data_IF_695047388129
#
_entry.id   IF_695047388129
#
_cell.length_a   1.000
_cell.length_b   1.000
_cell.length_c   1.000
_cell.angle_alpha   90.00
_cell.angle_beta   90.00
_cell.angle_gamma   90.00
#
_symmetry.space_group_name_H-M   'P 1'
#
loop_
_entity.id
_entity.type
_entity.pdbx_description
1 polymer ?
#
# COMPACT_ATOMS: atom_id res chain seq x y z
N UNK A 1 64.84 -85.14 11.07
CA UNK A 1 64.83 -84.06 10.78
C UNK A 1 65.37 -83.59 9.30
N UNK A 2 64.09 -82.98 7.94
CA UNK A 2 64.26 -83.03 6.99
C UNK A 2 64.27 -81.64 6.97
N UNK A 3 65.52 -81.02 5.60
CA UNK A 3 65.71 -79.71 5.16
C UNK A 3 65.47 -79.80 3.65
N UNK A 4 65.04 -79.12 2.98
CA UNK A 4 64.78 -79.54 1.68
C UNK A 4 65.44 -78.44 1.07
N UNK A 5 66.30 -78.48 0.24
CA UNK A 5 66.88 -77.74 -1.11
C UNK A 5 66.08 -77.28 -2.23
N UNK A 6 65.42 -75.94 -2.62
CA UNK A 6 64.93 -75.32 -3.06
C UNK A 6 66.14 -74.78 -4.27
N UNK A 7 66.10 -75.44 -5.36
CA UNK A 7 66.92 -75.07 -6.94
C UNK A 7 66.56 -73.54 -7.67
N UNK A 8 67.23 -73.55 -8.89
CA UNK A 8 67.60 -72.19 -9.62
C UNK A 8 66.27 -71.68 -10.23
N UNK A 9 64.93 -72.29 -10.45
CA UNK A 9 63.89 -72.04 -11.53
C UNK A 9 62.82 -70.84 -10.92
N UNK A 10 62.95 -70.27 -9.62
CA UNK A 10 62.31 -68.97 -8.66
C UNK A 10 62.98 -67.81 -9.50
N UNK A 11 64.25 -67.92 -9.68
CA UNK A 11 64.90 -66.93 -10.24
C UNK A 11 64.52 -66.23 -11.74
N UNK A 12 64.32 -67.28 -12.74
CA UNK A 12 63.68 -66.98 -14.19
C UNK A 12 62.69 -66.23 -14.36
N UNK A 13 61.16 -66.55 -13.26
CA UNK A 13 60.17 -65.84 -13.29
C UNK A 13 59.89 -64.40 -13.03
N UNK A 14 60.92 -63.52 -11.95
CA UNK A 14 61.06 -62.43 -11.59
C UNK A 14 61.58 -61.68 -12.56
N UNK A 15 62.22 -62.31 -13.13
CA UNK A 15 63.41 -61.18 -14.56
C UNK A 15 61.67 -61.03 -15.99
N UNK A 16 60.91 -61.68 -16.07
CA UNK A 16 60.20 -61.63 -17.11
C UNK A 16 58.70 -60.69 -16.77
N UNK A 17 58.77 -60.60 -16.15
CA UNK A 17 57.47 -59.55 -15.65
C UNK A 17 57.69 -57.56 -15.04
N UNK A 18 59.55 -57.57 -15.21
CA UNK A 18 59.71 -56.31 -15.06
C UNK A 18 59.86 -55.60 -16.76
N UNK A 19 59.62 -56.52 -17.67
CA UNK A 19 60.21 -56.35 -19.00
C UNK A 19 58.33 -56.00 -19.39
N UNK A 20 57.48 -56.30 -19.24
CA UNK A 20 56.41 -55.62 -19.74
C UNK A 20 55.30 -54.83 -19.41
N UNK A 21 56.18 -53.22 -18.52
CA UNK A 21 55.29 -52.05 -18.33
C UNK A 21 55.97 -50.42 -18.46
N UNK A 22 56.29 -50.83 -19.57
CA UNK A 22 56.19 -49.39 -20.62
C UNK A 22 55.01 -49.00 -21.26
N UNK A 23 53.66 -48.37 -21.03
CA UNK A 23 53.05 -47.82 -22.23
C UNK A 23 53.59 -46.73 -22.21
N UNK A 24 53.76 -46.84 -23.62
CA UNK A 24 53.93 -45.64 -24.16
C UNK A 24 52.57 -45.03 -24.32
N UNK A 25 52.24 -43.77 -24.02
CA UNK A 25 51.26 -43.34 -23.82
C UNK A 25 51.13 -42.31 -25.35
N UNK A 26 50.66 -42.67 -26.28
CA UNK A 26 50.99 -42.39 -27.85
C UNK A 26 50.06 -41.02 -28.09
N UNK A 27 49.13 -39.97 -26.50
CA UNK A 27 48.46 -39.47 -26.21
C UNK A 27 49.46 -38.07 -26.10
N UNK A 28 49.57 -36.64 -26.64
CA UNK A 28 49.75 -35.85 -25.77
C UNK A 28 48.67 -34.85 -25.41
N UNK A 29 48.75 -34.10 -24.47
CA UNK A 29 47.87 -33.30 -23.59
C UNK A 29 47.49 -32.26 -24.31
N UNK A 30 46.12 -31.84 -24.90
CA UNK A 30 46.07 -30.35 -25.46
C UNK A 30 47.21 -29.59 -25.45
N UNK A 31 47.55 -29.11 -24.68
CA UNK A 31 48.04 -27.95 -23.89
C UNK A 31 49.44 -27.76 -24.39
N UNK A 32 50.08 -29.08 -24.44
CA UNK A 32 51.49 -29.29 -25.14
C UNK A 32 51.61 -29.92 -26.52
N UNK A 33 50.23 -29.95 -26.75
CA UNK A 33 50.28 -29.99 -28.48
C UNK A 33 49.83 -28.82 -29.75
N UNK A 34 49.32 -27.66 -28.42
CA UNK A 34 49.19 -26.36 -29.31
C UNK A 34 51.04 -25.27 -28.76
N UNK A 35 52.10 -26.11 -28.82
CA UNK A 35 53.19 -25.88 -28.68
C UNK A 35 53.84 -26.12 -30.40
N UNK A 36 53.39 -26.89 -30.63
CA UNK A 36 53.96 -27.42 -32.28
C UNK A 36 53.75 -26.64 -33.29
N UNK A 37 52.70 -26.31 -33.23
CA UNK A 37 51.89 -25.26 -34.68
C UNK A 37 52.20 -23.95 -34.28
N UNK A 38 53.51 -23.57 -34.55
CA UNK A 38 53.19 -21.61 -34.96
C UNK A 38 52.82 -21.22 -36.03
N UNK A 39 50.94 -21.17 -36.28
CA UNK A 39 50.74 -20.79 -37.70
C UNK A 39 50.76 -19.70 -37.77
N UNK A 40 51.01 -19.01 -38.68
CA UNK A 40 51.31 -17.65 -38.83
C UNK A 40 49.78 -17.36 -39.03
N UNK A 41 49.36 -15.92 -38.54
CA UNK A 41 48.38 -15.53 -38.64
C UNK A 41 48.18 -15.02 -40.08
N UNK A 42 46.61 -15.41 -41.12
CA UNK A 42 46.87 -14.71 -42.05
C UNK A 42 45.62 -13.82 -42.28
N UNK A 43 45.75 -12.74 -41.42
CA UNK A 43 44.75 -11.72 -41.39
C UNK A 43 45.18 -10.88 -42.69
N UNK A 44 44.26 -10.28 -43.29
CA UNK A 44 43.62 -9.67 -44.39
C UNK A 44 44.53 -9.84 -46.05
N UNK A 45 43.77 -10.73 -46.02
CA UNK A 45 44.44 -11.42 -48.11
C UNK A 45 43.10 -10.92 -49.18
N UNK A 46 43.25 -10.01 -50.11
CA UNK A 46 42.60 -10.04 -50.63
C UNK A 46 41.42 -10.57 -51.05
N UNK A 47 41.11 -12.13 -51.50
CA UNK A 47 40.03 -12.87 -51.81
C UNK A 47 39.30 -13.39 -51.16
N UNK A 48 40.05 -13.49 -49.23
CA UNK A 48 39.46 -13.67 -48.25
C UNK A 48 37.35 -13.17 -47.81
N UNK A 49 37.08 -11.84 -48.60
CA UNK A 49 35.61 -11.40 -48.24
C UNK A 49 35.01 -12.26 -49.52
N UNK A 50 35.78 -13.04 -49.97
CA UNK A 50 34.58 -13.92 -51.55
C UNK A 50 34.14 -15.08 -50.24
N UNK A 51 34.78 -15.10 -49.28
CA UNK A 51 34.10 -16.41 -49.08
C UNK A 51 32.95 -15.94 -47.89
N UNK A 52 32.12 -16.70 -47.50
CA UNK A 52 30.95 -16.42 -47.04
C UNK A 52 31.09 -16.54 -45.22
N UNK A 53 31.10 -15.21 -44.87
CA UNK A 53 31.71 -15.28 -42.84
C UNK A 53 31.36 -15.93 -42.51
N UNK A 54 32.41 -16.74 -41.72
CA UNK A 54 32.77 -17.53 -40.87
C UNK A 54 32.82 -16.98 -39.46
N UNK A 55 32.61 -17.42 -38.73
CA UNK A 55 32.59 -16.65 -36.99
C UNK A 55 34.32 -17.77 -36.17
N UNK A 56 34.20 -18.52 -36.99
CA UNK A 56 35.47 -19.41 -35.90
C UNK A 56 36.94 -18.63 -36.71
N UNK A 57 36.94 -18.51 -38.40
CA UNK A 57 38.38 -18.19 -39.15
C UNK A 57 37.92 -16.62 -38.47
N UNK A 58 37.00 -15.72 -38.52
CA UNK A 58 37.39 -14.12 -38.60
C UNK A 58 37.51 -13.58 -37.57
N UNK A 59 36.66 -13.91 -36.57
CA UNK A 59 36.19 -13.50 -35.00
C UNK A 59 37.10 -14.54 -34.12
N UNK A 60 37.13 -15.56 -33.80
CA UNK A 60 38.19 -16.36 -33.26
C UNK A 60 39.70 -16.66 -33.49
N UNK A 61 40.03 -17.11 -35.05
CA UNK A 61 41.29 -16.95 -34.79
C UNK A 61 41.68 -15.80 -35.17
N UNK A 62 40.76 -15.05 -35.79
CA UNK A 62 41.57 -13.53 -35.78
C UNK A 62 40.70 -12.45 -34.62
N UNK A 63 41.19 -10.93 -35.30
CA UNK A 63 40.29 -9.95 -34.40
C UNK A 63 39.57 -9.23 -35.59
N UNK A 64 38.15 -9.66 -35.55
CA UNK A 64 37.09 -9.27 -36.34
C UNK A 64 36.52 -7.69 -36.18
N UNK A 65 36.30 -7.01 -37.63
CA UNK A 65 35.32 -5.81 -37.11
C UNK A 65 33.40 -6.14 -36.95
N UNK A 66 33.23 -4.99 -36.94
CA UNK A 66 31.91 -5.05 -36.29
C UNK A 66 30.51 -5.31 -37.57
N UNK A 67 31.31 -5.01 -38.54
CA UNK A 67 31.06 -5.17 -40.55
C UNK A 67 31.12 -6.61 -39.97
N UNK A 68 31.98 -7.39 -40.34
CA UNK A 68 32.16 -8.63 -40.33
C UNK A 68 31.46 -9.43 -39.81
N UNK A 69 30.92 -9.42 -38.34
CA UNK A 69 30.42 -10.14 -37.34
C UNK A 69 29.40 -9.66 -37.76
N UNK A 70 28.64 -8.71 -38.44
CA UNK A 70 26.92 -7.94 -38.81
C UNK A 70 27.17 -9.34 -40.07
N UNK A 71 27.77 -9.25 -41.09
CA UNK A 71 27.63 -10.73 -41.89
C UNK A 71 27.16 -11.70 -41.54
N UNK A 72 28.00 -12.51 -40.46
CA UNK A 72 28.21 -13.46 -39.93
C UNK A 72 26.88 -13.75 -39.32
N UNK A 73 26.27 -13.45 -38.42
CA UNK A 73 25.10 -12.91 -38.05
C UNK A 73 23.80 -12.90 -38.30
N UNK A 74 23.90 -11.35 -39.53
CA UNK A 74 22.55 -11.11 -40.52
C UNK A 74 21.68 -10.49 -39.95
N UNK A 75 21.26 -10.69 -38.66
CA UNK A 75 20.31 -9.87 -37.42
C UNK A 75 20.88 -9.45 -37.00
N UNK A 76 20.15 -8.34 -36.88
CA UNK A 76 21.05 -7.13 -35.37
C UNK A 76 21.08 -7.47 -34.00
N UNK A 77 20.09 -7.96 -33.80
CA UNK A 77 20.12 -8.41 -32.53
C UNK A 77 21.30 -9.41 -31.81
N UNK A 78 21.34 -10.71 -32.79
CA UNK A 78 22.75 -11.36 -32.32
C UNK A 78 24.05 -11.41 -33.03
N UNK A 79 24.18 -10.24 -33.61
CA UNK A 79 25.26 -9.15 -34.11
C UNK A 79 26.10 -8.86 -32.48
N UNK A 80 24.98 -8.19 -32.21
CA UNK A 80 24.98 -7.26 -30.93
C UNK A 80 25.33 -8.31 -29.64
N UNK A 81 24.72 -9.33 -29.59
CA UNK A 81 25.14 -10.08 -28.58
C UNK A 81 26.46 -10.72 -28.94
N UNK A 82 27.32 -11.48 -30.09
CA UNK A 82 28.22 -11.70 -29.90
C UNK A 82 28.99 -10.47 -29.81
N UNK A 83 29.11 -9.33 -30.45
CA UNK A 83 30.07 -8.31 -29.96
C UNK A 83 30.24 -8.02 -28.97
N UNK A 84 29.40 -8.30 -27.75
CA UNK A 84 29.51 -7.58 -26.56
C UNK A 84 30.36 -8.40 -25.89
N UNK A 85 29.64 -9.63 -25.93
CA UNK A 85 30.89 -11.05 -25.81
C UNK A 85 32.45 -10.68 -26.14
N UNK A 86 32.46 -10.76 -27.56
CA UNK A 86 33.69 -10.63 -28.52
C UNK A 86 34.69 -9.69 -27.96
N UNK A 87 33.98 -7.89 -27.80
CA UNK A 87 34.63 -7.08 -27.08
C UNK A 87 34.58 -7.24 -25.42
N UNK A 88 34.35 -7.93 -24.63
CA UNK A 88 34.14 -8.30 -23.40
C UNK A 88 33.61 -7.25 -22.87
N UNK A 89 33.27 -6.66 -23.49
CA UNK A 89 31.77 -5.39 -22.72
C UNK A 89 30.69 -5.16 -22.99
N UNK A 90 29.80 -6.18 -22.54
CA UNK A 90 28.46 -6.13 -22.08
C UNK A 90 28.44 -5.07 -21.16
N UNK A 91 27.73 -4.07 -21.07
CA UNK A 91 28.08 -2.98 -19.82
C UNK A 91 27.03 -3.40 -18.80
N UNK A 92 26.23 -4.50 -18.90
CA UNK A 92 24.60 -5.02 -18.12
C UNK A 92 24.95 -6.45 -17.90
N UNK A 93 26.39 -6.91 -17.60
CA UNK A 93 26.55 -8.44 -17.55
C UNK A 93 26.61 -8.58 -15.95
N UNK A 94 26.78 -6.92 -15.22
CA UNK A 94 26.77 -7.05 -13.48
C UNK A 94 25.09 -5.86 -13.92
N UNK A 95 24.49 -5.61 -12.94
CA UNK A 95 23.46 -4.65 -12.82
C UNK A 95 23.77 -3.53 -12.08
N UNK A 96 24.32 -2.48 -12.86
CA UNK A 96 24.97 -1.36 -12.30
C UNK A 96 23.70 -0.29 -12.41
N UNK A 97 22.66 -0.42 -12.17
CA UNK A 97 21.25 0.28 -11.74
C UNK A 97 21.25 0.13 -10.23
N UNK A 98 21.12 0.74 -9.55
CA UNK A 98 20.98 0.95 -8.11
C UNK A 98 19.10 0.71 -8.02
N UNK A 99 18.98 0.46 -6.43
CA UNK A 99 17.67 0.50 -6.03
C UNK A 99 16.25 0.18 -7.01
N UNK A 100 17.14 -1.40 -7.20
CA UNK A 100 16.40 -2.39 -8.17
C UNK A 100 15.88 -1.68 -9.78
N UNK A 101 16.83 -1.14 -9.99
CA UNK A 101 16.17 -0.70 -11.33
C UNK A 101 17.00 -1.90 -12.75
N UNK A 102 16.71 -1.51 -13.74
CA UNK A 102 17.03 -2.60 -14.59
C UNK A 102 17.78 -2.20 -15.41
N UNK A 103 19.02 -2.63 -15.81
CA UNK A 103 19.82 -2.76 -16.89
C UNK A 103 19.70 -2.84 -18.01
N UNK A 104 19.44 -2.04 -19.37
CA UNK A 104 18.88 -2.43 -20.77
C UNK A 104 20.06 -1.60 -21.67
N UNK A 105 20.38 -2.47 -22.07
CA UNK A 105 21.81 -1.80 -23.05
C UNK A 105 21.34 -1.44 -24.45
N UNK A 106 21.18 -0.05 -25.09
CA UNK A 106 21.43 0.83 -25.48
C UNK A 106 22.70 1.38 -26.44
N UNK A 107 22.28 1.46 -27.92
CA UNK A 107 23.52 1.66 -28.56
C UNK A 107 24.71 1.78 -28.21
N UNK A 108 25.23 1.08 -27.63
CA UNK A 108 26.87 0.21 -26.89
C UNK A 108 27.16 0.54 -25.70
N UNK A 109 26.06 1.30 -25.17
CA UNK A 109 26.43 1.72 -23.68
C UNK A 109 25.20 1.49 -22.86
N UNK A 110 25.28 1.24 -21.82
CA UNK A 110 23.77 0.44 -21.02
C UNK A 110 22.72 2.18 -20.48
N UNK A 111 21.77 1.43 -20.55
CA UNK A 111 20.52 2.78 -19.61
C UNK A 111 19.97 2.09 -18.75
N UNK A 112 19.16 2.70 -17.39
CA UNK A 112 18.69 2.25 -16.75
C UNK A 112 17.00 2.48 -16.68
N UNK A 113 16.64 1.42 -16.39
CA UNK A 113 14.91 1.73 -16.02
C UNK A 113 14.97 1.45 -14.93
N UNK A 114 14.48 2.70 -14.55
CA UNK A 114 14.11 2.99 -12.82
C UNK A 114 13.18 2.85 -12.30
N UNK A 115 12.79 2.14 -11.67
CA UNK A 115 11.27 1.91 -10.38
C UNK A 115 10.56 3.42 -10.28
N UNK A 116 9.47 3.72 -9.83
CA UNK A 116 8.36 4.76 -9.96
C UNK A 116 9.14 5.58 -8.86
N UNK A 117 9.80 5.23 -7.63
CA UNK A 117 10.51 5.91 -6.73
C UNK A 117 11.98 6.88 -6.26
N UNK A 118 12.42 6.25 -7.59
CA UNK A 118 14.05 6.47 -8.47
C UNK A 118 14.03 7.01 -9.62
N UNK A 119 15.06 7.91 -10.07
CA UNK A 119 15.48 8.65 -10.53
C UNK A 119 17.17 8.76 -10.86
N UNK A 120 17.61 9.32 -12.19
CA UNK A 120 19.30 9.10 -12.40
C UNK A 120 19.08 8.15 -13.47
N UNK A 121 20.56 8.62 -13.62
CA UNK A 121 20.88 7.94 -14.69
C UNK A 121 21.25 6.49 -14.27
N UNK A 122 21.69 6.09 -13.21
CA UNK A 122 21.32 4.67 -12.32
C UNK A 122 20.81 4.38 -11.50
N UNK A 123 19.57 4.93 -11.62
CA UNK A 123 18.57 5.42 -10.34
C UNK A 123 18.86 4.93 -8.92
N UNK A 124 19.86 5.97 -8.91
CA UNK A 124 20.74 6.76 -7.15
C UNK A 124 19.88 7.74 -6.82
N UNK A 125 18.86 8.33 -7.41
CA UNK A 125 17.76 9.60 -6.74
C UNK A 125 16.85 9.13 -6.05
N UNK A 126 16.51 9.66 -5.08
CA UNK A 126 15.38 8.92 -4.46
C UNK A 126 14.08 10.15 -5.30
N UNK A 127 13.00 9.92 -6.10
CA UNK A 127 12.25 11.27 -6.60
C UNK A 127 11.23 10.83 -5.55
N UNK A 128 11.11 12.06 -4.56
CA UNK A 128 9.53 12.39 -3.94
C UNK A 128 9.04 13.44 -4.80
N UNK A 129 8.00 12.83 -5.66
CA UNK A 129 7.00 13.30 -6.37
C UNK A 129 5.35 12.97 -5.68
N UNK A 130 4.47 14.08 -5.89
CA UNK A 130 3.11 14.10 -5.09
C UNK A 130 2.20 12.56 -5.63
N UNK A 131 2.18 12.50 -7.31
CA UNK A 131 1.40 11.57 -7.49
C UNK A 131 2.09 9.67 -7.04
N UNK A 132 2.99 10.07 -6.27
CA UNK A 132 3.72 8.81 -5.53
C UNK A 132 3.44 8.71 -4.24
N UNK A 133 2.32 8.00 -3.67
CA UNK A 133 2.10 7.98 -2.17
C UNK A 133 1.95 9.15 -1.36
N UNK A 134 1.23 10.04 -2.24
CA UNK A 134 1.17 11.68 -1.53
C UNK A 134 2.74 11.82 -1.32
N UNK A 135 4.01 11.77 -2.06
CA UNK A 135 4.79 12.37 -1.53
C UNK A 135 5.45 12.02 -0.14
N UNK A 136 4.57 11.26 0.93
CA UNK A 136 4.56 10.61 2.05
C UNK A 136 4.31 11.90 2.95
N UNK A 137 3.52 12.70 2.56
CA UNK A 137 2.48 13.47 2.94
C UNK A 137 1.44 12.96 4.06
N UNK A 138 1.26 13.33 5.30
CA UNK A 138 0.01 12.18 5.69
C UNK A 138 -1.23 13.23 4.95
N UNK A 139 -1.34 14.49 4.77
CA UNK A 139 -2.50 15.37 4.12
C UNK A 139 -2.24 15.70 3.14
N UNK A 140 -1.62 17.14 2.53
CA UNK A 140 -1.42 18.10 1.71
C UNK A 140 -0.08 17.81 1.15
N UNK A 141 0.27 17.50 -0.14
CA UNK A 141 1.72 17.85 -0.81
C UNK A 141 1.74 18.58 -1.60
N UNK A 142 2.99 19.13 -1.90
CA UNK A 142 3.46 20.14 -3.48
C UNK A 142 4.57 19.63 -3.63
N UNK A 143 4.28 19.80 -5.19
CA UNK A 143 5.84 19.35 -6.07
C UNK A 143 6.72 20.74 -5.87
N UNK A 144 7.56 20.90 -5.98
CA UNK A 144 9.19 21.81 -5.91
C UNK A 144 9.35 22.14 -7.10
N UNK A 145 9.49 23.33 -7.89
CA UNK A 145 10.43 23.23 -9.35
C UNK A 145 11.42 22.83 -9.46
N UNK A 146 12.54 23.24 -8.42
CA UNK A 146 13.98 23.65 -8.51
C UNK A 146 14.40 22.57 -6.87
N UNK A 147 13.70 22.11 -6.06
CA UNK A 147 14.45 20.87 -5.33
C UNK A 147 13.77 19.32 -5.41
N UNK A 148 14.27 18.62 -5.34
CA UNK A 148 13.94 16.86 -5.33
C UNK A 148 13.12 16.73 -4.19
N UNK A 149 12.52 17.48 -3.68
CA UNK A 149 11.38 17.69 -2.43
C UNK A 149 10.49 18.07 -2.75
N UNK A 150 9.40 17.31 -1.89
CA UNK A 150 8.22 17.88 -1.93
C UNK A 150 8.38 18.52 -0.53
N UNK A 151 7.11 19.62 -0.31
CA UNK A 151 6.51 20.05 0.49
C UNK A 151 5.28 19.67 1.14
N UNK A 152 5.21 19.46 2.48
CA UNK A 152 4.16 18.97 2.89
C UNK A 152 3.41 19.49 4.07
N UNK A 153 1.84 20.22 3.92
CA UNK A 153 1.13 20.59 4.65
C UNK A 153 0.31 20.02 5.08
N UNK A 154 -0.88 20.59 6.20
CA UNK A 154 -1.72 20.32 6.93
C UNK A 154 -3.00 21.20 6.91
N UNK A 155 -4.06 20.44 7.10
CA UNK A 155 -5.48 20.86 6.90
C UNK A 155 -5.55 22.04 8.67
N UNK A 156 -6.53 22.72 8.09
CA UNK A 156 -6.85 23.74 9.27
C UNK A 156 -7.48 22.97 10.77
N UNK A 157 -6.17 23.61 11.93
CA UNK A 157 -6.51 22.62 13.38
C UNK A 157 -5.48 21.66 13.38
N UNK A 158 -4.52 21.51 12.33
CA UNK A 158 -3.39 20.47 12.22
C UNK A 158 -1.99 20.68 11.99
N UNK A 159 -1.05 21.06 12.88
CA UNK A 159 0.51 21.23 12.49
C UNK A 159 0.80 20.48 12.16
N UNK A 160 2.24 20.62 11.06
CA UNK A 160 3.57 19.73 10.77
C UNK A 160 4.40 19.09 11.64
N UNK A 161 4.53 17.98 11.52
CA UNK A 161 5.45 17.27 12.36
C UNK A 161 6.48 17.22 12.31
N UNK A 162 7.22 17.48 13.17
CA UNK A 162 9.32 17.79 13.31
C UNK A 162 9.33 16.98 11.71
N UNK A 163 9.14 15.99 11.55
CA UNK A 163 9.64 15.13 10.34
C UNK A 163 9.01 15.65 9.12
N UNK A 164 8.65 16.67 9.01
CA UNK A 164 7.94 17.63 7.73
C UNK A 164 7.08 16.72 6.99
N UNK A 165 6.46 15.62 7.25
CA UNK A 165 5.71 14.76 6.59
C UNK A 165 4.15 14.31 7.62
N UNK A 166 4.39 14.67 8.28
CA UNK A 166 3.05 13.74 9.70
C UNK A 166 2.63 15.39 9.98
N UNK A 167 0.94 15.25 10.42
CA UNK A 167 0.13 15.83 10.73
C UNK A 167 -0.29 16.09 12.20
N UNK A 168 -0.09 16.68 13.03
CA UNK A 168 -0.56 16.90 14.54
C UNK A 168 -1.36 17.29 15.06
N UNK A 169 -3.26 17.42 15.81
CA UNK A 169 -3.74 18.16 15.88
C UNK A 169 -3.44 19.73 16.79
N UNK A 170 -3.54 20.65 16.07
CA UNK A 170 -3.30 21.85 17.09
C UNK A 170 -4.13 22.41 17.93
N UNK A 171 -5.74 22.36 17.16
CA UNK A 171 -7.04 22.70 17.46
C UNK A 171 -7.50 21.45 18.66
N UNK A 172 -7.93 21.92 19.56
CA UNK A 172 -8.90 21.13 20.43
C UNK A 172 -10.15 20.21 19.92
N UNK A 173 -10.24 20.72 18.79
CA UNK A 173 -12.16 20.36 17.92
C UNK A 173 -11.26 20.31 16.57
N UNK A 174 -10.38 19.80 15.63
CA UNK A 174 -10.26 19.76 14.41
C UNK A 174 -10.83 18.96 13.79
N UNK A 175 -11.13 19.07 12.46
CA UNK A 175 -12.10 18.41 11.15
C UNK A 175 -11.64 16.69 11.40
N UNK A 176 -12.35 16.07 11.18
CA UNK A 176 -12.82 14.53 11.11
C UNK A 176 -11.43 13.56 12.34
N UNK A 177 -11.55 14.26 13.57
CA UNK A 177 -10.87 13.66 14.51
C UNK A 177 -12.55 12.02 15.06
N UNK A 178 -11.97 11.24 15.25
CA UNK A 178 -12.81 9.73 15.31
C UNK A 178 -12.27 8.94 16.79
N UNK A 179 -13.23 8.82 17.54
CA UNK A 179 -12.82 8.28 19.47
C UNK A 179 -12.39 7.18 19.12
N UNK A 180 -11.33 6.64 19.37
CA UNK A 180 -10.79 5.39 19.21
C UNK A 180 -11.74 4.20 19.97
N UNK A 181 -12.04 3.43 19.17
CA UNK A 181 -13.11 2.00 20.28
C UNK A 181 -11.83 1.65 21.14
N UNK A 182 -11.79 1.85 22.16
CA UNK A 182 -11.02 0.91 23.28
C UNK A 182 -11.40 -0.19 23.95
N UNK A 183 -11.54 -1.00 22.88
CA UNK A 183 -11.63 -3.01 23.54
C UNK A 183 -10.49 -3.08 23.98
N UNK A 184 -9.57 -2.16 24.47
CA UNK A 184 -8.84 -2.82 24.91
C UNK A 184 -8.50 -2.21 26.90
N UNK A 185 -9.48 -1.34 26.83
CA UNK A 185 -9.30 -0.98 28.49
C UNK A 185 -10.71 -0.99 28.85
N UNK A 186 -11.66 -1.60 28.82
CA UNK A 186 -12.35 -2.06 29.58
C UNK A 186 -12.49 -3.22 30.77
N UNK A 187 -11.38 -3.96 30.38
CA UNK A 187 -11.18 -5.09 31.12
C UNK A 187 -10.03 -5.08 32.61
N UNK A 188 -10.19 -3.48 32.85
CA UNK A 188 -8.80 -3.43 33.79
C UNK A 188 -9.45 -2.22 35.22
N UNK A 189 -11.39 -1.77 34.86
CA UNK A 189 -11.56 -0.84 36.17
C UNK A 189 -13.42 -1.45 36.45
N UNK A 190 -13.34 -2.45 37.18
CA UNK A 190 -14.09 -2.66 38.22
C UNK A 190 -13.56 -1.65 39.42
N UNK A 191 -14.53 -0.59 40.04
CA UNK A 191 -14.27 -0.12 41.51
C UNK A 191 -13.48 1.19 41.10
N UNK A 192 -14.42 2.03 40.82
CA UNK A 192 -14.55 3.20 42.00
C UNK A 192 -15.34 4.33 41.11
N UNK A 193 -16.33 5.01 41.83
CA UNK A 193 -17.45 6.30 42.03
C UNK A 193 -16.88 7.47 40.96
N UNK A 194 -18.32 7.83 41.15
CA UNK A 194 -18.39 9.69 40.54
C UNK A 194 -17.39 10.36 41.14
N UNK A 195 -16.58 10.77 40.12
CA UNK A 195 -16.49 12.34 40.35
C UNK A 195 -15.31 13.21 39.36
N UNK A 196 -15.48 14.03 38.56
CA UNK A 196 -14.92 14.66 37.46
C UNK A 196 -14.13 13.93 37.13
N UNK A 197 -14.04 13.32 35.85
CA UNK A 197 -13.08 13.09 34.40
C UNK A 197 -12.53 13.74 33.58
N UNK A 198 -11.45 15.16 33.96
CA UNK A 198 -11.44 15.79 32.58
C UNK A 198 -10.74 14.27 31.78
N UNK A 199 -11.34 14.11 30.60
CA UNK A 199 -10.93 12.99 30.09
C UNK A 199 -9.21 13.87 28.93
N UNK A 200 -7.89 13.39 29.10
CA UNK A 200 -7.04 13.76 28.30
C UNK A 200 -7.40 13.44 27.36
N UNK A 201 -6.59 14.16 26.41
CA UNK A 201 -6.49 13.85 24.48
C UNK A 201 -5.87 13.12 24.17
N UNK A 202 -5.10 11.89 25.29
CA UNK A 202 -4.38 11.09 24.24
C UNK A 202 -5.05 9.91 23.95
N UNK A 203 -6.21 9.62 23.90
CA UNK A 203 -7.54 8.62 23.06
C UNK A 203 -8.14 8.93 21.75
N UNK A 204 -7.42 9.68 21.06
CA UNK A 204 -7.55 10.56 19.87
C UNK A 204 -6.79 10.03 18.88
N UNK A 205 -7.07 9.45 18.27
CA UNK A 205 -5.92 8.95 16.94
C UNK A 205 -6.79 9.54 15.52
N UNK A 206 -6.06 10.02 14.57
CA UNK A 206 -6.43 10.28 13.41
C UNK A 206 -6.47 8.74 12.55
N UNK A 207 -7.05 8.56 11.62
CA UNK A 207 -7.38 7.78 10.58
C UNK A 207 -6.19 7.27 10.38
N UNK A 208 -5.99 5.95 10.60
CA UNK A 208 -5.12 5.63 10.99
C UNK A 208 -4.37 5.73 9.50
N UNK A 209 -3.08 6.04 9.49
CA UNK A 209 -1.90 5.74 8.70
C UNK A 209 -1.70 4.30 8.23
N UNK A 210 -1.80 4.24 6.88
CA UNK A 210 -1.45 3.22 6.47
C UNK A 210 0.10 2.52 6.04
N UNK A 211 0.67 3.80 6.86
CA UNK A 211 2.47 3.14 6.76
C UNK A 211 2.87 2.28 7.85
N UNK A 212 2.31 1.91 9.21
CA UNK A 212 2.58 1.41 9.95
C UNK A 212 1.66 0.18 10.34
N UNK A 213 0.66 -0.99 10.22
CA UNK A 213 0.16 -1.81 10.40
C UNK A 213 -0.37 -2.91 9.19
N UNK A 214 0.73 -3.57 8.93
CA UNK A 214 0.32 -5.41 8.27
C UNK A 214 -1.12 -5.09 9.55
N UNK A 215 -1.60 -6.02 8.21
CA UNK A 215 -3.05 -6.54 8.12
C UNK A 215 -3.13 -7.47 9.78
N UNK A 216 -3.65 -6.96 10.71
CA UNK A 216 -4.75 -7.93 11.60
C UNK A 216 -5.51 -8.54 10.59
N UNK A 217 -5.77 -9.87 10.41
CA UNK A 217 -6.34 -10.86 10.05
C UNK A 217 -7.65 -11.23 11.42
N UNK A 218 -8.56 -10.14 10.81
CA UNK A 218 -10.00 -10.43 11.69
C UNK A 218 -10.52 -11.83 11.96
N UNK A 219 -10.03 -12.56 11.51
CA UNK A 219 -10.59 -13.94 11.12
C UNK A 219 -9.98 -15.37 11.87
N UNK A 220 -9.13 -15.17 12.35
CA UNK A 220 -7.84 -15.91 13.27
C UNK A 220 -7.97 -16.25 14.41
N UNK A 221 -8.88 -15.32 15.57
CA UNK A 221 -8.22 -15.98 16.87
C UNK A 221 -9.99 -16.18 17.55
N UNK A 222 -11.15 -17.01 16.56
CA UNK A 222 -11.94 -17.24 17.84
C UNK A 222 -12.04 -18.95 17.66
N UNK A 223 -11.28 -19.24 17.42
CA UNK A 223 -10.98 -21.35 17.93
C UNK A 223 -9.77 -21.62 18.64
N UNK A 224 -8.98 -20.49 19.43
CA UNK A 224 -8.21 -21.19 20.55
C UNK A 224 -8.41 -20.75 22.09
N UNK A 225 -9.06 -19.94 22.50
CA UNK A 225 -9.27 -19.85 24.11
C UNK A 225 -10.39 -20.34 24.44
N UNK A 226 -11.07 -21.17 23.85
CA UNK A 226 -12.24 -22.07 24.45
C UNK A 226 -11.68 -23.25 25.46
N UNK A 227 -10.26 -22.87 26.02
CA UNK A 227 -10.15 -24.12 27.07
C UNK A 227 -9.78 -23.57 28.41
N UNK A 228 -9.93 -22.33 28.99
CA UNK A 228 -9.34 -21.78 29.98
C UNK A 228 -9.83 -20.94 30.81
N UNK A 229 -11.44 -21.12 31.34
CA UNK A 229 -11.97 -20.50 32.37
C UNK A 229 -13.09 -21.58 33.00
N UNK A 230 -12.46 -22.48 33.58
CA UNK A 230 -13.53 -22.84 34.44
C UNK A 230 -13.26 -22.40 36.40
N UNK A 231 -14.23 -21.57 36.69
CA UNK A 231 -14.33 -20.82 37.91
C UNK A 231 -15.42 -20.38 38.05
N UNK A 232 -16.26 -21.45 38.68
CA UNK A 232 -17.04 -21.08 39.50
C UNK A 232 -18.35 -19.63 39.57
N UNK A 233 -18.89 -19.86 38.71
CA UNK A 233 -20.08 -18.84 39.08
C UNK A 233 -21.19 -20.04 39.75
N UNK A 234 -21.95 -18.67 40.58
CA UNK A 234 -23.08 -19.48 41.35
C UNK A 234 -24.34 -19.52 40.20
N UNK A 235 -25.52 -20.19 40.84
CA UNK A 235 -26.70 -20.87 40.03
C UNK A 235 -27.81 -19.49 39.78
N UNK A 236 -27.33 -18.61 40.45
CA UNK A 236 -28.05 -17.18 40.40
C UNK A 236 -27.24 -16.50 39.76
N UNK A 237 -26.18 -16.20 38.69
CA UNK A 237 -25.64 -15.77 38.29
C UNK A 237 -25.81 -16.66 36.44
N UNK A 238 -26.06 -17.69 36.60
CA UNK A 238 -26.48 -18.51 35.54
C UNK A 238 -27.50 -18.17 34.79
N UNK A 239 -28.67 -17.97 35.76
CA UNK A 239 -30.22 -17.42 35.49
C UNK A 239 -30.20 -15.51 35.29
N UNK A 240 -29.07 -14.93 35.58
CA UNK A 240 -29.11 -13.74 34.86
C UNK A 240 -28.57 -13.54 33.44
N UNK A 241 -27.79 -14.74 33.19
CA UNK A 241 -27.48 -14.78 31.84
C UNK A 241 -28.25 -15.33 30.84
N UNK A 242 -28.90 -16.38 31.61
CA UNK A 242 -29.66 -16.76 30.31
C UNK A 242 -30.85 -16.13 29.99
N UNK A 243 -31.54 -15.21 30.72
CA UNK A 243 -32.52 -13.85 30.29
C UNK A 243 -32.04 -12.72 29.42
N UNK A 244 -30.82 -12.75 29.30
CA UNK A 244 -30.03 -11.49 28.16
C UNK A 244 -29.44 -12.40 26.51
N UNK A 245 -29.55 -13.85 26.73
CA UNK A 245 -29.27 -14.41 25.44
C UNK A 245 -30.60 -14.95 24.87
N UNK A 246 -31.91 -14.72 25.22
CA UNK A 246 -32.93 -15.44 23.65
C UNK A 246 -33.70 -14.12 23.05
N UNK A 247 -33.58 -13.76 22.05
CA UNK A 247 -34.76 -12.45 21.51
C UNK A 247 -34.15 -11.52 21.25
N UNK A 248 -32.90 -11.15 20.52
CA UNK A 248 -32.60 -9.79 19.55
C UNK A 248 -31.97 -10.46 18.34
N UNK A 249 -32.39 -11.04 17.27
CA UNK A 249 -32.14 -11.32 15.64
C UNK A 249 -30.76 -9.79 16.02
N UNK A 250 -29.78 -10.14 15.54
CA UNK A 250 -28.97 -9.14 14.81
C UNK A 250 -30.30 -8.16 13.63
N UNK A 251 -31.15 -7.08 13.80
CA UNK A 251 -31.33 -6.26 13.04
C UNK A 251 -30.30 -5.50 12.87
N UNK A 252 -29.33 -5.77 11.58
CA UNK A 252 -28.75 -4.63 11.19
C UNK A 252 -29.50 -3.73 10.40
N UNK A 253 -28.96 -2.50 11.11
CA UNK A 253 -29.42 -1.37 11.46
C UNK A 253 -29.20 -0.39 10.15
N UNK A 254 -28.47 -0.91 8.68
CA UNK A 254 -28.57 -0.29 7.79
C UNK A 254 -28.36 -2.01 7.16
N UNK A 255 -28.68 -2.03 5.61
CA UNK A 255 -28.52 -3.34 5.37
C UNK A 255 -26.81 -3.53 5.00
N UNK A 256 -26.71 -4.17 5.92
CA UNK A 256 -25.16 -5.21 6.39
C UNK A 256 -24.72 -4.00 7.06
N UNK A 257 -24.78 -3.02 7.64
CA UNK A 257 -23.78 -1.99 8.64
C UNK A 257 -24.05 -2.90 9.94
N UNK A 258 -23.06 -1.65 10.69
CA UNK A 258 -22.66 -2.14 11.96
C UNK A 258 -23.35 -0.78 12.96
N UNK A 259 -22.98 -0.67 14.35
CA UNK A 259 -23.71 0.16 14.76
C UNK A 259 -22.55 1.17 15.50
N UNK A 260 -23.48 2.72 14.58
CA UNK A 260 -21.81 3.96 15.39
C UNK A 260 -22.40 3.88 16.75
N UNK A 261 -21.43 3.58 17.47
CA UNK A 261 -21.10 4.18 18.72
C UNK A 261 -21.17 5.83 19.08
N UNK A 262 -21.43 6.10 20.01
CA UNK A 262 -21.86 7.69 20.50
C UNK A 262 -20.16 8.48 20.32
N UNK A 263 -20.43 9.24 19.58
CA UNK A 263 -18.94 10.07 19.20
C UNK A 263 -17.99 9.59 18.30
N UNK A 264 -18.55 8.43 17.88
CA UNK A 264 -17.96 7.39 16.40
C UNK A 264 -18.37 8.28 15.35
N UNK A 265 -19.30 8.81 15.28
CA UNK A 265 -20.08 9.75 13.63
C UNK A 265 -20.17 11.21 14.46
N UNK A 266 -19.33 12.29 15.00
CA UNK A 266 -18.95 13.66 15.43
C UNK A 266 -19.93 14.05 14.59
N UNK A 267 -19.68 14.12 13.23
CA UNK A 267 -20.05 15.18 12.15
C UNK A 267 -21.46 15.14 12.03
N UNK A 268 -22.23 13.74 12.13
CA UNK A 268 -23.30 13.18 11.82
C UNK A 268 -24.47 14.34 12.38
N UNK A 269 -25.49 14.69 11.00
CA UNK A 269 -26.51 16.07 11.07
C UNK A 269 -27.76 15.01 10.88
N UNK A 270 -28.74 15.47 11.84
CA UNK A 270 -29.85 15.26 11.72
C UNK A 270 -30.83 16.36 11.20
N UNK A 271 -31.52 16.57 10.31
CA UNK A 271 -32.30 17.59 9.88
C UNK A 271 -33.70 17.25 9.89
N UNK A 272 -34.16 18.02 10.34
CA UNK A 272 -35.87 18.34 11.21
C UNK A 272 -36.94 19.77 10.12
N UNK A 273 -37.89 18.98 10.34
CA UNK A 273 -39.02 19.85 9.89
C UNK A 273 -39.55 20.70 11.11
N UNK A 274 -40.43 21.77 11.02
CA UNK A 274 -41.23 22.27 11.92
C UNK A 274 -42.07 21.39 13.38
N UNK A 275 -42.22 20.50 12.45
CA UNK A 275 -43.17 18.79 13.33
C UNK A 275 -42.07 18.09 13.61
N UNK A 276 -40.73 18.25 13.84
CA UNK A 276 -39.74 17.56 14.62
C UNK A 276 -39.64 16.28 13.71
N UNK A 277 -40.12 16.09 12.53
CA UNK A 277 -39.93 15.18 11.91
C UNK A 277 -38.64 14.85 10.89
N UNK A 278 -37.68 14.22 11.39
CA UNK A 278 -36.46 13.81 10.86
C UNK A 278 -36.05 13.28 9.69
N UNK A 279 -36.36 14.18 8.03
CA UNK A 279 -36.34 13.48 6.74
C UNK A 279 -35.09 13.50 6.16
N UNK A 280 -34.14 13.76 6.72
CA UNK A 280 -32.89 14.01 5.84
C UNK A 280 -31.62 13.97 6.73
N UNK A 281 -30.29 12.96 6.46
CA UNK A 281 -29.54 13.43 7.43
C UNK A 281 -28.48 14.43 6.32
N UNK A 282 -27.27 15.38 7.38
CA UNK A 282 -26.38 15.94 6.70
C UNK A 282 -24.91 15.49 7.42
N UNK A 283 -23.68 16.61 6.80
CA UNK A 283 -22.55 16.79 7.42
C UNK A 283 -21.98 17.72 7.74
N UNK A 284 -21.73 18.22 9.49
CA UNK A 284 -21.49 19.21 9.95
C UNK A 284 -19.97 19.58 9.00
N UNK A 285 -19.73 20.87 8.92
CA UNK A 285 -18.77 20.80 7.89
C UNK A 285 -17.33 22.39 8.65
N UNK A 286 -18.94 22.81 9.11
CA UNK A 286 -18.60 24.02 10.43
C UNK A 286 -19.02 24.22 11.50
N UNK A 287 -18.97 24.88 12.73
CA UNK A 287 -19.67 25.95 13.29
C UNK A 287 -20.92 25.71 12.84
N UNK A 288 -21.19 26.65 11.51
CA UNK A 288 -22.60 27.23 11.07
C UNK A 288 -22.91 26.40 9.72
N UNK A 289 -22.02 25.65 9.11
CA UNK A 289 -22.43 25.16 8.33
C UNK A 289 -22.36 23.59 7.87
N UNK A 290 -23.73 22.70 7.52
CA UNK A 290 -24.28 21.73 7.08
C UNK A 290 -24.24 21.71 5.72
N UNK A 291 -23.35 20.51 4.98
CA UNK A 291 -23.58 19.67 4.01
C UNK A 291 -24.47 18.58 4.07
N UNK A 292 -25.34 18.63 2.51
CA UNK A 292 -26.13 17.86 2.62
C UNK A 292 -26.68 17.49 0.56
N UNK A 293 -27.56 16.86 0.47
CA UNK A 293 -28.62 16.68 -0.90
C UNK A 293 -29.23 17.70 -0.96
N UNK A 294 -29.22 17.79 -2.17
CA UNK A 294 -30.47 18.77 -2.67
C UNK A 294 -31.69 18.57 -2.82
N UNK A 295 -31.84 17.07 -3.07
CA UNK A 295 -33.21 16.24 -3.26
C UNK A 295 -34.07 16.62 -1.94
N UNK A 296 -33.41 16.51 -0.83
CA UNK A 296 -33.93 16.69 0.67
C UNK A 296 -34.45 18.13 0.65
N UNK A 297 -34.80 19.63 0.14
CA UNK A 297 -35.61 20.13 -0.13
C UNK A 297 -35.83 20.32 -1.15
N UNK A 298 -36.80 19.31 -2.12
CA UNK A 298 -37.50 19.57 -2.98
C UNK A 298 -39.07 19.51 -2.61
N UNK A 299 -39.42 19.02 -1.43
CA UNK A 299 -40.96 19.04 -1.10
C UNK A 299 -41.11 19.39 0.19
N UNK A 300 -40.14 19.46 1.18
CA UNK A 300 -39.75 19.80 2.54
C UNK A 300 -38.73 20.96 2.78
N UNK A 301 -39.29 22.04 3.51
CA UNK A 301 -38.45 22.87 4.16
C UNK A 301 -37.79 22.77 5.37
N UNK A 302 -36.65 22.81 6.03
CA UNK A 302 -35.81 22.29 6.49
C UNK A 302 -36.36 23.44 7.76
N UNK A 303 -36.26 23.35 8.95
CA UNK A 303 -37.35 24.44 10.20
C UNK A 303 -35.67 24.85 11.29
N UNK A 304 -34.79 23.36 11.28
CA UNK A 304 -33.64 22.87 12.27
C UNK A 304 -33.05 21.89 11.80
N UNK A 305 -31.96 21.90 12.63
CA UNK A 305 -30.76 20.87 12.52
C UNK A 305 -30.71 20.32 14.13
N UNK A 306 -30.41 18.84 14.26
CA UNK A 306 -29.65 18.44 15.37
C UNK A 306 -28.19 17.57 15.21
N UNK A 307 -27.78 18.03 15.86
CA UNK A 307 -26.43 17.76 16.01
C UNK A 307 -25.56 16.82 17.19
N UNK A 308 -24.77 15.89 17.41
CA UNK A 308 -24.64 15.22 18.41
C UNK A 308 -25.48 14.15 19.21
N UNK A 309 -26.43 13.58 18.12
CA UNK A 309 -27.56 13.08 18.02
C UNK A 309 -27.05 11.88 17.94
N UNK A 310 -27.65 10.39 18.73
CA UNK A 310 -26.71 9.01 18.54
C UNK A 310 -28.61 8.31 17.97
N UNK A 311 -29.36 8.20 19.30
CA UNK A 311 -30.52 7.96 19.19
C UNK A 311 -31.83 8.81 18.65
N UNK A 312 -32.29 9.08 17.51
CA UNK A 312 -33.38 9.91 17.13
C UNK A 312 -34.49 9.59 17.90
N UNK A 313 -34.90 9.08 18.70
CA UNK A 313 -36.25 8.46 19.11
C UNK A 313 -35.89 9.28 20.33
N UNK A 314 -34.71 9.49 21.12
CA UNK A 314 -34.67 9.69 22.34
C UNK A 314 -33.59 10.80 22.56
N UNK A 315 -34.44 12.04 23.43
CA UNK A 315 -33.25 13.23 23.35
C UNK A 315 -32.40 12.87 24.49
N UNK A 316 -31.00 12.76 23.79
CA UNK A 316 -30.04 13.04 24.49
C UNK A 316 -29.71 14.52 25.54
N UNK A 317 -28.43 14.77 26.02
CA UNK A 317 -28.06 16.09 26.79
C UNK A 317 -27.39 16.50 26.23
N UNK A 318 -26.41 16.04 25.72
CA UNK A 318 -25.27 16.85 24.60
C UNK A 318 -25.68 17.32 23.11
N UNK A 319 -26.87 16.34 22.69
CA UNK A 319 -27.38 17.04 21.68
C UNK A 319 -27.58 18.59 21.51
N UNK A 320 -27.26 19.20 20.71
CA UNK A 320 -27.58 20.91 20.34
C UNK A 320 -28.58 20.21 19.06
N UNK A 321 -29.70 21.04 19.42
CA UNK A 321 -31.04 21.61 18.11
C UNK A 321 -30.56 23.27 18.02
N UNK A 322 -30.65 23.41 16.63
CA UNK A 322 -30.26 24.77 15.98
C UNK A 322 -31.10 25.18 14.73
N UNK A 323 -31.82 26.21 14.65
CA UNK A 323 -32.55 26.69 13.61
C UNK A 323 -32.12 26.99 12.22
N UNK A 324 -32.51 26.58 11.31
CA UNK A 324 -31.59 26.74 9.96
C UNK A 324 -32.05 28.02 9.88
N UNK A 325 -31.47 28.69 9.45
CA UNK A 325 -31.20 30.28 8.87
C UNK A 325 -31.82 30.33 7.27
N UNK A 326 -31.01 29.82 6.35
CA UNK A 326 -31.44 29.78 5.58
C UNK A 326 -30.66 28.20 4.68
N UNK A 327 -30.90 27.69 3.29
CA UNK A 327 -30.45 26.46 2.68
C UNK A 327 -30.28 27.16 1.57
N UNK A 328 -29.12 26.80 0.43
CA UNK A 328 -28.92 26.81 -0.86
C UNK A 328 -29.33 25.38 -1.37
N UNK A 329 -29.85 25.36 -2.54
CA UNK A 329 -29.26 23.91 -3.24
C UNK A 329 -28.54 24.63 -4.17
N UNK A 330 -27.94 23.67 -4.77
CA UNK A 330 -26.88 23.83 -5.97
C UNK A 330 -27.56 24.51 -7.17
N UNK A 331 -27.47 25.15 -7.97
CA UNK A 331 -27.70 26.06 -8.66
C UNK A 331 -27.92 25.85 -10.27
N UNK A 332 -27.34 24.45 -10.28
CA UNK A 332 -27.49 23.38 -11.53
C UNK A 332 -28.02 22.39 -10.95
N UNK A 333 -28.59 21.93 -9.88
CA UNK A 333 -29.64 20.65 -9.35
C UNK A 333 -30.22 20.60 -10.35
N UNK A 334 -30.17 19.13 -10.91
CA UNK A 334 -31.27 18.48 -11.89
C UNK A 334 -32.31 17.24 -10.75
N UNK A 335 -33.98 17.42 -10.52
CA UNK A 335 -34.62 16.62 -9.73
C UNK A 335 -34.57 15.56 -10.42
N UNK A 336 -34.80 15.40 -11.69
CA UNK A 336 -34.84 14.69 -12.63
C UNK A 336 -33.55 13.49 -12.72
N UNK A 337 -32.62 13.68 -12.24
CA UNK A 337 -31.50 12.57 -12.61
C UNK A 337 -30.18 12.84 -11.82
N UNK A 338 -30.64 13.41 -10.66
CA UNK A 338 -30.10 13.94 -9.94
C UNK A 338 -28.59 14.27 -9.42
N UNK A 339 -28.51 14.92 -10.53
CA UNK A 339 -26.96 15.91 -10.91
C UNK A 339 -27.44 16.91 -10.35
N UNK A 340 -25.48 17.09 -9.78
CA UNK A 340 -25.58 18.36 -8.54
C UNK A 340 -26.25 18.51 -7.51
N UNK A 341 -26.60 17.21 -7.07
CA UNK A 341 -27.67 16.72 -6.18
C UNK A 341 -26.71 16.36 -4.51
N UNK A 342 -26.15 18.48 -4.45
CA UNK A 342 -25.72 18.93 -3.24
C UNK A 342 -26.87 20.53 -2.52
N UNK A 343 -26.36 20.10 -1.40
CA UNK A 343 -27.01 22.07 -0.85
C UNK A 343 -26.19 21.92 0.41
N UNK A 344 -26.60 23.56 0.67
CA UNK A 344 -25.69 23.79 2.22
C UNK A 344 -26.86 24.13 3.09
N UNK A 345 -26.61 24.13 3.98
CA UNK A 345 -27.76 24.76 5.25
C UNK A 345 -26.60 25.78 6.36
N UNK A 346 -27.34 26.86 6.46
CA UNK A 346 -26.47 28.06 7.53
C UNK A 346 -27.44 28.07 8.34
N UNK A 347 -26.82 27.75 9.85
CA UNK A 347 -27.40 28.20 10.52
C UNK A 347 -27.55 28.99 11.51
N UNK A 348 -28.76 29.38 12.28
CA UNK A 348 -28.62 31.00 13.22
C UNK A 348 -27.66 31.12 14.16
N UNK A 349 -26.59 30.03 14.73
CA UNK A 349 -25.71 30.17 15.54
C UNK A 349 -24.56 28.83 15.35
N UNK A 350 -24.14 29.29 15.97
CA UNK A 350 -22.54 28.60 15.98
C UNK A 350 -23.15 27.24 16.77
N UNK A 351 -23.33 26.29 16.20
CA UNK A 351 -22.28 24.71 17.25
C UNK A 351 -21.54 24.31 18.00
N UNK A 352 -21.52 24.36 19.29
CA UNK A 352 -20.66 24.01 20.34
C UNK A 352 -19.59 22.96 20.03
N UNK A 353 -18.57 22.90 19.60
CA UNK A 353 -17.78 21.37 19.26
C UNK A 353 -17.54 20.89 20.67
N UNK A 354 -18.11 19.55 20.73
CA UNK A 354 -17.47 18.42 21.93
C UNK A 354 -16.60 17.55 21.27
N UNK A 355 -16.63 16.41 21.81
CA UNK A 355 -16.42 15.36 21.56
C UNK A 355 -17.41 14.26 20.42
N UNK A 356 -18.58 14.92 20.51
CA UNK A 356 -19.79 14.15 19.77
C UNK A 356 -20.26 14.73 18.76
N UNK A 357 -19.61 16.00 18.42
CA UNK A 357 -20.12 17.30 17.72
C UNK A 357 -18.85 18.12 17.14
N UNK A 358 -18.35 17.15 16.18
CA UNK A 358 -16.94 17.83 15.13
C UNK A 358 -17.51 18.10 13.71
N UNK A 359 -16.72 18.75 13.21
CA UNK A 359 -17.07 19.13 11.67
C UNK A 359 -16.01 17.65 11.24
N UNK A 360 -16.70 17.31 10.22
CA UNK A 360 -15.82 16.77 8.63
C UNK A 360 -14.62 17.63 7.85
N UNK A 361 -13.69 16.84 7.47
CA UNK A 361 -13.09 17.70 6.92
C UNK A 361 -13.47 17.90 5.67
N UNK A 362 -13.28 18.52 4.64
CA UNK A 362 -13.10 19.30 2.84
C UNK A 362 -12.21 18.77 2.44
N UNK A 363 -11.44 18.10 1.94
CA UNK A 363 -10.28 17.54 1.41
C UNK A 363 -10.29 18.61 -0.12
N UNK A 364 -8.98 19.23 -0.22
CA UNK A 364 -8.72 19.68 -1.53
C UNK A 364 -8.59 18.88 -2.46
N UNK A 365 -8.98 19.10 -3.70
CA UNK A 365 -9.24 18.45 -4.81
C UNK A 365 -7.87 17.46 -4.85
N UNK A 366 -6.53 17.82 -4.83
CA UNK A 366 -5.23 17.15 -5.08
C UNK A 366 -5.23 16.32 -4.11
N UNK A 367 -5.51 16.02 -2.42
CA UNK A 367 -5.96 15.28 -1.60
C UNK A 367 -7.11 13.89 -2.30
N UNK A 368 -8.22 14.88 -2.22
CA UNK A 368 -9.45 14.03 -2.77
C UNK A 368 -9.21 13.08 -3.79
N UNK A 369 -8.38 12.95 -4.55
CA UNK A 369 -7.88 12.42 -5.93
C UNK A 369 -7.12 11.34 -5.53
N UNK A 370 -5.77 11.59 -4.34
CA UNK A 370 -5.14 10.66 -4.09
C UNK A 370 -5.75 9.43 -2.70
N UNK A 371 -7.19 10.22 -2.03
CA UNK A 371 -7.92 9.14 -1.73
C UNK A 371 -8.88 8.44 -1.98
N UNK A 372 -9.28 8.90 -3.46
CA UNK A 372 -10.25 7.60 -4.37
C UNK A 372 -9.27 7.10 -5.12
N UNK A 373 -8.28 7.10 -5.46
CA UNK A 373 -7.34 6.48 -6.05
C UNK A 373 -6.61 5.51 -4.93
N UNK A 374 -6.41 5.77 -3.58
CA UNK A 374 -6.28 4.77 -2.61
C UNK A 374 -6.67 3.95 -1.79
N UNK A 375 -8.02 4.33 -2.04
CA UNK A 375 -9.05 3.69 -0.64
C UNK A 375 -9.71 2.53 -1.28
N UNK A 376 -9.41 1.99 -0.78
CA UNK A 376 -10.76 0.43 -0.88
C UNK A 376 -11.97 0.94 -1.07
N UNK A 377 -12.60 0.93 0.39
CA UNK A 377 -13.75 1.06 1.55
C UNK A 377 -14.21 2.93 1.36
N UNK A 378 -14.92 3.32 1.58
CA UNK A 378 -15.84 4.37 2.18
C UNK A 378 -16.59 3.88 3.37
N UNK A 379 -16.75 5.27 4.49
CA UNK A 379 -18.03 4.80 5.38
C UNK A 379 -19.20 5.92 5.02
N UNK A 380 -20.44 5.20 5.32
CA UNK A 380 -21.49 5.68 5.17
C UNK A 380 -22.58 5.43 6.83
N UNK A 381 -23.18 6.74 7.38
CA UNK A 381 -23.49 6.64 8.83
C UNK A 381 -24.58 7.15 8.32
N UNK A 382 -25.82 6.89 9.30
CA UNK A 382 -27.05 7.62 9.24
C UNK A 382 -28.20 7.10 9.90
N UNK A 383 -29.60 7.33 10.25
CA UNK A 383 -30.85 6.52 10.45
C UNK A 383 -31.29 6.31 9.16
N UNK A 384 -30.74 5.89 8.46
CA UNK A 384 -31.82 5.59 7.05
C UNK A 384 -32.50 4.25 7.30
N UNK A 385 -33.73 3.47 6.35
CA UNK A 385 -34.47 2.31 6.57
C UNK A 385 -32.93 1.20 6.73
N UNK A 386 -33.08 0.01 7.59
CA UNK A 386 -32.35 -1.13 7.60
C UNK A 386 -33.19 -2.01 6.58
N UNK A 387 -34.13 -1.98 6.10
CA UNK A 387 -34.45 -3.05 5.40
C UNK A 387 -34.82 -2.15 3.62
N UNK A 388 -34.48 -3.46 2.74
CA UNK A 388 -35.09 -3.27 1.64
C UNK A 388 -36.82 -2.57 1.32
N UNK A 389 -37.43 -1.45 0.77
CA UNK A 389 -38.45 -1.57 0.74
C UNK A 389 -38.66 -2.48 -0.83
N UNK A 390 -39.54 -3.57 -0.30
CA UNK A 390 -39.68 -4.82 -0.82
C UNK A 390 -41.14 -3.87 -2.09
N UNK A 391 -40.91 -3.61 -2.91
CA UNK A 391 -41.60 -2.76 -3.82
C UNK A 391 -43.40 -3.53 -3.89
N UNK A 392 -44.52 -2.94 -3.46
CA UNK A 392 -45.90 -3.02 -3.69
C UNK A 392 -46.11 -2.76 -5.48
#
# INVERSE_FOLDING_TARGET
MARISFGPTLIFLICCFIIFSHSLSVFMKKEKANQVLRIQKRANTFLEEILPGNLERECREEQCSFEEAKEIFKSKEKTMEFWFDYKNSNPCKENTCNNGGICKVKHYTYSCTCPPRYGGNQCEIEKFECWYKNGDCWQYCQDTEHSRRVICSCEAGYTLSEDGKGCTPSDRFPCGLIKRSTRSYERGRVIQSETNAHENMTNWNQTLSWASSGWLNLTAEIEDDMEKLEGNFTEEDLLRWSNINSTDEEKTRIIGGSFCRPGACPWQVLIQNNRDYGFCGGSLISSQWVLTAAHCFDNIIPHHVTVGDFDKHQRERDEQKVRVRRHWRHPQYNSQNYNNDIALVQLTSDVIFTQNVLPICLPRPSLANVLIEGVAHGIVSGWGATHAKVGD
#
